data_IF_072713606198
#
_entry.id   IF_072713606198
#
_cell.length_a   1.000
_cell.length_b   1.000
_cell.length_c   1.000
_cell.angle_alpha   90.00
_cell.angle_beta   90.00
_cell.angle_gamma   90.00
#
_symmetry.space_group_name_H-M   'P 1'
#
loop_
_entity.id
_entity.type
_entity.pdbx_description
1 polymer ?
#
# COMPACT_ATOMS: atom_id res chain seq x y z
N UNK A 1 20.10 -0.06 -32.82
CA UNK A 1 19.71 -0.08 -31.30
C UNK A 1 19.11 -1.50 -30.67
N UNK A 2 19.75 -1.79 -29.54
CA UNK A 2 18.80 -2.90 -29.40
C UNK A 2 17.82 -2.37 -28.21
N UNK A 3 16.98 -2.33 -28.24
CA UNK A 3 15.80 -1.62 -27.55
C UNK A 3 15.72 -2.46 -26.54
N UNK A 4 16.47 -2.27 -25.58
CA UNK A 4 16.67 -2.76 -24.16
C UNK A 4 15.56 -1.94 -23.43
N UNK A 5 14.78 -2.48 -22.77
CA UNK A 5 13.53 -2.19 -21.97
C UNK A 5 14.34 -1.17 -20.72
N UNK A 6 14.48 -0.26 -20.16
CA UNK A 6 14.85 0.44 -19.40
C UNK A 6 14.50 0.26 -18.28
N UNK A 7 15.20 0.32 -17.06
CA UNK A 7 15.75 -0.66 -15.58
C UNK A 7 14.66 0.04 -14.82
N UNK A 8 13.88 -0.35 -14.19
CA UNK A 8 13.57 0.05 -12.79
C UNK A 8 13.84 -0.98 -11.58
N UNK A 9 14.02 -0.51 -10.50
CA UNK A 9 13.92 -0.80 -9.11
C UNK A 9 13.30 -0.86 -8.06
N UNK A 10 12.56 -1.84 -7.84
CA UNK A 10 11.44 -2.47 -6.38
C UNK A 10 12.08 -2.66 -5.17
N UNK A 11 11.79 -1.44 -4.19
CA UNK A 11 12.49 -1.64 -2.77
C UNK A 11 10.81 -1.61 -2.57
N UNK A 12 10.58 -3.18 -1.79
CA UNK A 12 9.65 -3.53 -1.48
C UNK A 12 10.35 -4.09 0.29
N UNK A 13 8.89 -4.07 1.37
CA UNK A 13 9.14 -4.26 2.77
C UNK A 13 8.34 -4.21 3.51
N UNK A 14 8.19 -4.55 5.17
CA UNK A 14 7.48 -4.31 5.85
C UNK A 14 7.35 -2.98 6.27
N UNK A 15 6.76 -1.83 6.89
CA UNK A 15 6.98 -1.09 7.33
C UNK A 15 7.64 -1.02 8.69
N UNK A 16 8.64 0.04 9.19
CA UNK A 16 9.88 -0.03 9.98
C UNK A 16 10.62 -0.87 9.89
N UNK A 17 11.22 -1.30 8.13
CA UNK A 17 11.97 -2.13 7.85
C UNK A 17 13.26 -1.67 7.11
N UNK A 18 13.22 -0.04 7.35
CA UNK A 18 14.28 0.61 7.17
C UNK A 18 14.75 1.19 5.49
N UNK A 19 13.78 0.60 4.69
CA UNK A 19 13.73 1.07 3.00
C UNK A 19 13.98 2.68 3.27
N UNK A 20 13.28 3.57 3.50
CA UNK A 20 13.27 4.88 3.65
C UNK A 20 15.18 5.28 3.65
N UNK A 21 15.88 5.33 4.72
CA UNK A 21 17.31 4.72 5.15
C UNK A 21 18.35 4.66 3.37
N UNK A 22 17.51 3.03 2.36
CA UNK A 22 18.56 2.67 2.30
C UNK A 22 18.51 3.27 0.33
N UNK A 23 16.88 3.84 0.35
CA UNK A 23 16.58 4.51 -0.66
C UNK A 23 17.21 5.96 -0.35
N UNK A 24 16.95 7.04 -0.06
CA UNK A 24 17.85 8.03 0.29
C UNK A 24 19.08 7.47 -0.03
N UNK A 25 19.96 6.50 0.54
CA UNK A 25 21.81 6.23 0.61
C UNK A 25 21.91 5.66 -1.09
N UNK A 26 20.93 4.99 -2.16
CA UNK A 26 20.93 4.68 -3.17
C UNK A 26 21.00 5.98 -3.99
N UNK A 27 20.17 7.32 -3.69
CA UNK A 27 19.60 8.30 -4.43
C UNK A 27 21.26 9.19 -4.34
N UNK A 28 21.66 8.90 -3.52
CA UNK A 28 23.15 9.99 -2.84
C UNK A 28 24.19 9.51 -4.04
N UNK A 29 24.27 7.94 -4.10
CA UNK A 29 25.24 7.75 -4.87
C UNK A 29 24.93 7.07 -6.67
N UNK A 30 23.62 7.57 -6.83
CA UNK A 30 23.55 6.59 -8.20
C UNK A 30 22.20 7.76 -8.73
N UNK A 31 21.86 7.78 -9.93
CA UNK A 31 20.94 8.69 -10.43
C UNK A 31 19.52 8.00 -10.98
N UNK A 32 19.33 8.09 -9.21
CA UNK A 32 17.57 7.07 -9.37
C UNK A 32 16.63 8.12 -8.51
N UNK A 33 15.68 8.03 -9.08
CA UNK A 33 14.59 8.89 -8.34
C UNK A 33 13.31 8.22 -7.57
N UNK A 34 12.66 8.48 -6.43
CA UNK A 34 11.71 7.83 -5.64
C UNK A 34 11.12 8.10 -6.39
N UNK A 35 9.90 7.02 -6.61
CA UNK A 35 7.99 7.03 -6.22
C UNK A 35 7.95 6.49 -4.89
N UNK A 36 6.85 6.69 -4.15
CA UNK A 36 6.31 5.76 -2.85
C UNK A 36 5.33 5.18 -3.38
N UNK A 37 5.44 3.37 -3.28
CA UNK A 37 4.51 2.63 -2.97
C UNK A 37 3.36 2.65 -2.02
N UNK A 38 2.85 3.54 -1.23
CA UNK A 38 2.35 3.35 -0.47
C UNK A 38 0.86 3.96 -0.25
N UNK A 39 0.12 3.49 0.44
CA UNK A 39 -1.37 3.82 0.42
C UNK A 39 -1.97 4.66 1.27
N UNK A 40 -0.78 5.11 2.12
CA UNK A 40 -1.29 5.93 3.37
C UNK A 40 -0.73 7.65 3.23
N UNK A 41 1.00 7.31 2.61
CA UNK A 41 1.72 8.36 2.34
C UNK A 41 1.37 9.29 1.11
N UNK A 42 0.21 8.80 0.31
CA UNK A 42 -0.67 9.53 -0.67
C UNK A 42 -1.49 10.63 0.02
N UNK A 43 -1.56 10.77 1.33
CA UNK A 43 -2.46 11.43 1.56
C UNK A 43 -1.66 12.76 2.42
N UNK A 44 -2.31 14.09 2.12
CA UNK A 44 -1.79 15.22 2.30
C UNK A 44 -2.54 15.24 3.88
N UNK A 45 -1.78 16.04 5.04
CA UNK A 45 -2.15 16.38 6.29
C UNK A 45 -1.81 14.99 7.52
N UNK A 46 -1.69 13.79 6.49
CA UNK A 46 -1.20 12.42 7.20
C UNK A 46 0.12 12.01 7.30
N UNK A 47 1.08 12.92 8.43
CA UNK A 47 2.34 12.96 7.98
C UNK A 47 3.06 12.20 9.65
N UNK A 48 2.64 11.92 10.42
CA UNK A 48 2.97 11.89 11.55
C UNK A 48 2.61 10.31 11.46
N UNK A 49 1.73 10.35 11.40
CA UNK A 49 0.84 8.41 11.81
C UNK A 49 0.92 7.60 10.62
N UNK A 50 1.73 8.08 9.42
CA UNK A 50 2.07 7.95 8.13
C UNK A 50 3.93 7.37 8.21
N UNK A 51 4.12 7.87 9.05
CA UNK A 51 5.79 8.39 9.42
C UNK A 51 6.03 8.77 7.88
N UNK A 52 5.69 9.96 7.35
CA UNK A 52 6.21 9.90 5.88
C UNK A 52 7.20 11.10 6.52
N UNK A 53 8.34 10.87 4.93
CA UNK A 53 9.66 11.48 5.13
C UNK A 53 9.11 12.66 5.51
N UNK A 54 10.34 13.66 6.50
CA UNK A 54 10.31 14.78 7.11
C UNK A 54 10.57 15.75 6.00
N UNK A 55 11.08 16.83 5.95
CA UNK A 55 11.32 18.38 5.41
C UNK A 55 12.69 17.75 4.69
N UNK A 56 13.51 17.37 5.87
CA UNK A 56 15.00 17.14 5.84
C UNK A 56 15.24 15.75 4.73
N UNK A 57 14.59 14.76 5.02
CA UNK A 57 14.64 13.30 4.41
C UNK A 57 14.13 14.11 2.57
N UNK A 58 12.92 14.47 2.84
CA UNK A 58 12.73 14.91 1.24
C UNK A 58 13.49 15.89 0.45
N UNK A 59 14.12 16.84 1.52
CA UNK A 59 15.24 17.50 0.77
C UNK A 59 16.54 16.79 0.18
N UNK A 60 16.49 15.97 0.56
CA UNK A 60 17.72 15.04 0.21
C UNK A 60 17.35 13.82 -0.66
N UNK A 61 16.00 13.11 -0.36
CA UNK A 61 15.69 12.21 -1.25
C UNK A 61 13.84 12.87 -1.43
N UNK A 62 13.85 13.26 -2.89
CA UNK A 62 12.46 13.88 -3.23
C UNK A 62 11.61 12.37 -3.65
N UNK A 63 10.35 12.36 -3.29
CA UNK A 63 9.17 10.88 -3.16
C UNK A 63 8.37 11.67 -4.34
N UNK A 64 8.34 11.45 -5.08
CA UNK A 64 6.71 11.11 -6.34
C UNK A 64 6.13 10.63 -5.27
N UNK A 65 4.37 10.79 -5.88
CA UNK A 65 4.04 10.35 -5.19
C UNK A 65 2.97 9.99 -3.46
N UNK A 66 3.65 10.86 -3.01
CA UNK A 66 3.33 12.01 -2.14
C UNK A 66 2.84 12.93 -1.68
N UNK A 67 1.17 13.09 -1.12
CA UNK A 67 0.67 14.16 -0.73
C UNK A 67 0.12 14.59 -1.74
N UNK A 68 -0.29 13.82 -2.61
CA UNK A 68 -1.10 14.15 -4.11
C UNK A 68 -2.49 14.29 -3.95
N UNK A 69 -3.26 14.05 -2.57
CA UNK A 69 -4.57 13.43 -2.07
C UNK A 69 -5.20 14.72 -1.07
N UNK A 70 -6.31 14.79 -0.95
CA UNK A 70 -6.92 15.10 -0.07
C UNK A 70 -7.44 13.73 1.17
N UNK A 71 -7.54 13.82 2.24
CA UNK A 71 -8.14 12.29 2.81
C UNK A 71 -9.38 11.58 2.70
N UNK A 72 -10.71 12.95 2.22
CA UNK A 72 -11.71 12.82 2.02
C UNK A 72 -11.58 12.34 0.43
N UNK A 73 -10.40 11.77 -0.27
CA UNK A 73 -10.13 10.95 -1.30
C UNK A 73 -10.15 9.61 -1.57
N UNK A 74 -10.80 8.82 -2.61
CA UNK A 74 -10.00 7.47 -2.71
C UNK A 74 -9.59 7.33 -3.68
N UNK A 75 -8.17 6.87 -3.20
CA UNK A 75 -7.12 5.95 -4.46
C UNK A 75 -7.18 4.32 -4.86
N UNK A 76 -7.22 4.14 -5.80
CA UNK A 76 -7.38 2.90 -5.96
C UNK A 76 -5.86 2.55 -6.57
N UNK A 77 -5.71 0.98 -6.76
CA UNK A 77 -4.87 0.63 -7.50
C UNK A 77 -4.17 0.69 -9.37
N UNK A 78 -5.17 1.06 -9.57
CA UNK A 78 -5.89 1.27 -10.85
C UNK A 78 -4.95 2.59 -11.57
N UNK A 79 -5.72 3.85 -10.21
CA UNK A 79 -5.04 5.30 -10.42
C UNK A 79 -3.45 4.99 -10.21
N UNK A 80 -2.89 4.53 -9.00
CA UNK A 80 -1.75 4.34 -8.57
C UNK A 80 -1.16 3.99 -9.52
N UNK A 81 -1.05 2.53 -10.80
CA UNK A 81 -0.36 2.22 -12.08
C UNK A 81 -0.36 3.38 -12.22
N UNK A 82 -1.58 3.94 -12.87
CA UNK A 82 -1.55 5.23 -14.14
C UNK A 82 -0.65 6.50 -14.19
N UNK A 83 -0.39 6.33 -12.63
CA UNK A 83 0.15 7.56 -11.99
C UNK A 83 1.62 6.99 -11.77
N UNK A 84 1.64 5.77 -11.18
CA UNK A 84 3.12 5.30 -11.19
C UNK A 84 4.20 5.09 -12.64
N UNK A 85 3.30 4.35 -14.09
CA UNK A 85 3.90 4.91 -14.90
C UNK A 85 4.14 6.14 -15.82
N UNK A 86 3.15 7.09 -15.76
CA UNK A 86 3.40 8.36 -15.77
C UNK A 86 4.83 8.90 -14.74
N UNK A 87 4.91 8.82 -13.89
CA UNK A 87 6.15 8.90 -13.11
C UNK A 87 7.52 8.43 -13.06
N UNK A 88 7.43 6.98 -13.63
CA UNK A 88 8.67 6.26 -14.49
C UNK A 88 9.00 6.42 -15.74
N UNK A 89 8.03 6.92 -16.59
CA UNK A 89 8.06 7.67 -18.22
C UNK A 89 8.78 8.85 -17.90
N UNK A 90 8.88 9.84 -17.43
CA UNK A 90 9.00 11.24 -16.91
C UNK A 90 10.74 11.04 -16.24
N UNK A 91 10.77 10.09 -15.18
CA UNK A 91 11.99 9.63 -14.96
C UNK A 91 12.86 8.98 -15.64
N UNK A 92 12.22 8.34 -16.82
CA UNK A 92 13.61 8.05 -17.72
C UNK A 92 13.73 8.89 -18.61
N UNK A 93 12.84 9.78 -19.04
CA UNK A 93 12.97 10.64 -19.96
C UNK A 93 14.33 11.98 -19.47
N UNK A 94 14.06 12.00 -17.91
CA UNK A 94 15.39 12.57 -17.73
C UNK A 94 16.75 11.56 -17.48
N UNK A 95 17.06 10.68 -18.05
CA UNK A 95 17.85 9.73 -18.05
C UNK A 95 18.33 9.43 -16.54
N UNK A 96 17.08 8.90 -15.58
CA UNK A 96 17.45 8.55 -14.62
C UNK A 96 16.55 6.87 -14.40
N UNK A 97 16.82 6.82 -13.46
CA UNK A 97 16.04 5.35 -12.99
C UNK A 97 15.11 5.46 -11.89
N UNK A 98 13.63 4.71 -12.26
CA UNK A 98 12.59 4.48 -11.62
C UNK A 98 13.17 3.77 -10.01
N UNK A 99 12.86 4.18 -8.90
CA UNK A 99 13.66 3.67 -7.85
C UNK A 99 12.07 3.40 -6.70
N UNK A 100 11.21 2.19 -7.21
CA UNK A 100 9.75 2.64 -6.25
C UNK A 100 10.11 1.64 -5.33
N UNK A 101 9.47 2.57 -3.91
CA UNK A 101 9.84 1.95 -2.46
C UNK A 101 8.52 2.31 -1.59
N UNK A 102 8.20 0.61 -1.43
CA UNK A 102 6.93 0.65 -0.44
C UNK A 102 6.69 -0.26 0.00
N UNK A 103 5.44 -0.47 0.95
CA UNK A 103 4.87 -1.49 1.51
C UNK A 103 3.39 -1.97 1.18
N UNK A 104 2.59 -1.80 0.23
CA UNK A 104 1.52 -2.04 -0.66
C UNK A 104 2.21 -2.61 -1.83
N UNK A 105 1.72 -3.83 -1.19
CA UNK A 105 2.27 -4.91 -2.40
C UNK A 105 1.39 -4.86 -3.43
N UNK A 106 0.07 -4.96 -3.39
CA UNK A 106 -1.31 -4.73 -3.68
C UNK A 106 -1.20 -3.88 -5.02
N UNK A 107 0.08 -2.35 -5.45
CA UNK A 107 0.24 -1.71 -6.11
C UNK A 107 1.37 -2.01 -7.08
N UNK A 108 2.64 -3.06 -6.44
CA UNK A 108 3.58 -3.63 -6.78
C UNK A 108 2.97 -4.56 -7.83
N UNK A 109 2.18 -5.13 -7.27
CA UNK A 109 1.55 -6.56 -8.77
C UNK A 109 0.56 -5.90 -9.19
N UNK A 110 -0.30 -4.60 -9.23
CA UNK A 110 -0.50 -4.10 -10.29
C UNK A 110 -0.27 -3.42 -11.18
N UNK A 111 1.33 -2.88 -10.68
CA UNK A 111 2.22 -2.60 -11.72
C UNK A 111 2.51 -3.46 -12.66
N UNK A 112 3.20 -4.37 -12.01
CA UNK A 112 3.79 -5.50 -12.62
C UNK A 112 2.74 -6.43 -13.42
N UNK A 113 2.25 -6.99 -13.50
CA UNK A 113 1.24 -8.24 -13.94
C UNK A 113 -0.02 -6.95 -14.69
N UNK A 114 -0.21 -5.88 -14.24
CA UNK A 114 -1.29 -5.12 -15.63
C UNK A 114 -2.65 -5.61 -14.01
N UNK A 115 -3.83 -4.85 -14.35
CA UNK A 115 -4.85 -4.64 -13.70
C UNK A 115 -5.89 -5.42 -14.76
N UNK A 116 -6.81 -6.32 -14.53
CA UNK A 116 -7.85 -7.05 -15.31
C UNK A 116 -9.19 -5.56 -15.32
N UNK A 117 -9.73 -5.88 -16.77
CA UNK A 117 -10.43 -4.65 -17.48
C UNK A 117 -11.58 -4.78 -16.64
N UNK A 118 -12.10 -4.74 -15.13
CA UNK A 118 -12.77 -4.39 -14.29
C UNK A 118 -13.43 -3.20 -14.37
N UNK A 119 -15.08 -3.49 -14.25
CA UNK A 119 -16.06 -1.58 -14.29
C UNK A 119 -15.16 -1.08 -13.26
N UNK A 120 -15.25 0.06 -13.47
CA UNK A 120 -15.15 1.28 -12.31
C UNK A 120 -15.90 1.58 -11.11
N UNK A 121 -15.54 1.32 -9.63
CA UNK A 121 -16.27 1.40 -8.96
C UNK A 121 -18.02 2.22 -8.83
N UNK A 122 -18.87 1.34 -8.57
CA UNK A 122 -20.02 2.24 -8.93
C UNK A 122 -20.83 2.59 -7.43
N UNK A 123 -20.96 3.71 -6.79
CA UNK A 123 -21.38 3.96 -5.60
C UNK A 123 -22.66 3.96 -5.32
N UNK A 124 -23.75 3.74 -6.28
CA UNK A 124 -25.35 3.52 -5.72
C UNK A 124 -25.23 2.14 -5.89
N UNK A 125 -24.26 1.18 -6.59
CA UNK A 125 -24.31 -0.53 -6.46
C UNK A 125 -24.20 -0.47 -5.29
N UNK A 126 -22.72 0.01 -4.43
CA UNK A 126 -22.06 -0.23 -3.36
C UNK A 126 -23.29 -0.37 -2.01
N UNK A 127 -24.04 1.29 -2.26
CA UNK A 127 -25.12 1.64 -1.42
C UNK A 127 -26.04 0.25 -1.33
N UNK A 128 -26.56 0.23 -2.62
CA UNK A 128 -27.42 -1.11 -2.89
C UNK A 128 -27.27 -2.59 -1.73
N UNK A 129 -26.05 -2.79 -2.20
CA UNK A 129 -25.67 -4.14 -1.63
C UNK A 129 -25.12 -4.16 0.06
N UNK A 130 -24.66 -2.74 0.44
CA UNK A 130 -24.48 -2.43 1.75
C UNK A 130 -25.91 -2.42 2.40
N UNK A 131 -26.93 -1.82 1.92
CA UNK A 131 -28.39 -2.19 2.40
C UNK A 131 -29.37 -3.67 2.57
N UNK A 132 -28.89 -4.13 1.57
CA UNK A 132 -28.89 -5.59 1.44
C UNK A 132 -28.32 -6.06 2.69
N UNK A 133 -26.76 -6.43 2.43
CA UNK A 133 -26.29 -6.68 3.87
C UNK A 133 -26.81 -6.32 5.16
N UNK A 134 -27.69 -4.62 5.34
CA UNK A 134 -28.07 -4.95 6.54
C UNK A 134 -29.30 -4.92 6.62
N UNK A 135 -30.52 -5.46 5.76
CA UNK A 135 -31.30 -6.17 6.01
C UNK A 135 -31.15 -7.83 6.15
N UNK A 136 -30.51 -8.50 5.18
CA UNK A 136 -30.95 -9.92 5.04
C UNK A 136 -29.27 -10.95 5.42
N UNK A 137 -28.47 -9.66 6.07
CA UNK A 137 -26.96 -10.20 6.25
C UNK A 137 -26.02 -10.59 5.19
N UNK A 138 -24.56 -10.26 5.45
CA UNK A 138 -23.35 -10.87 4.32
C UNK A 138 -23.17 -11.97 4.13
N UNK A 139 -23.92 -13.40 5.04
CA UNK A 139 -23.99 -14.77 5.00
C UNK A 139 -24.84 -14.87 3.70
N UNK A 140 -25.85 -14.09 3.13
CA UNK A 140 -27.00 -14.12 2.17
C UNK A 140 -26.80 -13.89 1.34
N UNK A 141 -25.70 -12.43 0.72
CA UNK A 141 -24.81 -12.31 -0.89
C UNK A 141 -24.11 -12.98 -0.21
N UNK A 142 -23.27 -14.13 0.04
CA UNK A 142 -22.28 -14.84 0.17
C UNK A 142 -22.89 -16.06 -0.56
N UNK A 143 -24.37 -16.94 -0.15
CA UNK A 143 -24.53 -17.87 -0.86
C UNK A 143 -25.40 -17.30 -2.44
N UNK A 144 -25.61 -16.08 -2.80
CA UNK A 144 -26.15 -14.91 -3.44
C UNK A 144 -24.31 -15.08 -5.04
N UNK A 145 -23.52 -15.05 -4.27
CA UNK A 145 -21.87 -15.15 -5.27
C UNK A 145 -22.14 -16.52 -5.06
N UNK A 146 -22.41 -17.41 -4.64
CA UNK A 146 -21.79 -18.73 -4.83
C UNK A 146 -22.12 -19.42 -6.35
N UNK A 147 -23.86 -18.66 -6.42
CA UNK A 147 -24.44 -19.05 -7.37
C UNK A 147 -23.86 -18.51 -8.66
N UNK A 148 -23.90 -17.33 -8.51
CA UNK A 148 -23.15 -16.16 -9.94
C UNK A 148 -21.86 -16.93 -10.20
N UNK A 149 -21.01 -17.17 -8.95
CA UNK A 149 -19.33 -17.28 -9.34
C UNK A 149 -18.79 -17.82 -8.34
N UNK A 150 -18.88 -19.32 -8.46
CA UNK A 150 -19.13 -20.20 -7.33
C UNK A 150 -17.48 -20.48 -7.23
N UNK A 151 -16.72 -19.86 -7.80
CA UNK A 151 -14.97 -19.86 -7.90
C UNK A 151 -14.63 -18.76 -7.04
N UNK A 152 -14.62 -17.48 -7.15
CA UNK A 152 -15.01 -16.33 -6.15
C UNK A 152 -15.35 -16.35 -4.97
N UNK A 153 -16.58 -17.08 -4.65
CA UNK A 153 -17.29 -17.34 -3.56
C UNK A 153 -16.51 -18.58 -2.88
N UNK A 154 -15.52 -19.30 -3.44
CA UNK A 154 -14.61 -20.18 -2.56
C UNK A 154 -13.78 -19.65 -2.12
N UNK A 155 -13.34 -18.45 -2.67
CA UNK A 155 -11.99 -17.70 -2.38
C UNK A 155 -12.43 -17.01 -1.18
N UNK A 156 -13.64 -16.00 -1.48
CA UNK A 156 -13.61 -14.96 -1.00
C UNK A 156 -14.86 -15.68 0.69
N UNK A 157 -13.90 -15.08 1.65
CA UNK A 157 -14.54 -15.58 2.83
C UNK A 157 -16.19 -14.81 3.32
N UNK A 158 -17.30 -15.67 3.79
CA UNK A 158 -18.08 -14.99 3.93
C UNK A 158 -18.28 -13.73 4.81
N UNK A 159 -17.43 -13.91 6.20
CA UNK A 159 -17.09 -12.44 6.74
C UNK A 159 -16.03 -11.69 6.18
N UNK A 160 -15.71 -11.50 4.66
CA UNK A 160 -15.34 -10.37 3.93
C UNK A 160 -15.88 -9.50 3.29
N UNK A 161 -16.90 -8.31 3.74
CA UNK A 161 -17.43 -7.48 3.24
C UNK A 161 -17.29 -6.89 2.03
N UNK A 162 -15.90 -6.83 2.13
CA UNK A 162 -15.14 -5.64 1.26
C UNK A 162 -15.15 -6.47 -0.02
N UNK A 163 -14.49 -7.70 -0.26
CA UNK A 163 -13.67 -8.37 -1.11
C UNK A 163 -15.61 -9.25 -1.96
N UNK A 164 -16.26 -9.12 -0.47
CA UNK A 164 -18.07 -10.00 -1.44
C UNK A 164 -18.68 -8.91 -2.48
N UNK A 165 -19.01 -7.46 -1.75
CA UNK A 165 -19.83 -5.93 -2.14
C UNK A 165 -18.40 -6.04 -3.44
N UNK A 166 -17.23 -6.22 -3.38
CA UNK A 166 -16.66 -6.05 -4.82
C UNK A 166 -16.93 -6.91 -6.17
N UNK A 167 -17.13 -7.76 -5.56
CA UNK A 167 -17.22 -9.32 -6.72
C UNK A 167 -18.94 -9.30 -7.21
N UNK A 168 -19.82 -8.68 -5.90
CA UNK A 168 -21.38 -8.47 -6.44
C UNK A 168 -21.49 -7.33 -7.46
N UNK A 169 -20.58 -5.90 -7.13
CA UNK A 169 -20.66 -4.69 -7.99
C UNK A 169 -19.80 -5.23 -9.43
N UNK A 170 -19.02 -6.11 -9.40
CA UNK A 170 -18.54 -6.40 -11.07
C UNK A 170 -19.32 -6.95 -11.29
N UNK A 171 -20.15 -7.83 -10.85
CA UNK A 171 -20.90 -8.95 -11.86
C UNK A 171 -22.84 -7.79 -12.08
N UNK A 172 -22.72 -6.81 -10.88
CA UNK A 172 -24.50 -6.26 -11.18
C UNK A 172 -24.12 -4.72 -12.58
N UNK A 173 -22.79 -4.14 -12.21
CA UNK A 173 -22.53 -3.61 -13.38
C UNK A 173 -22.26 -4.21 -14.60
N UNK A 174 -21.79 -5.06 -15.28
CA UNK A 174 -20.82 -5.77 -16.29
C UNK A 174 -21.73 -6.49 -16.83
N UNK A 175 -22.59 -7.19 -15.81
CA UNK A 175 -23.06 -8.79 -16.21
C UNK A 175 -22.20 -9.84 -16.65
N UNK A 176 -20.76 -9.64 -15.63
CA UNK A 176 -19.48 -10.82 -15.95
C UNK A 176 -19.53 -10.82 -14.83
N UNK A 177 -18.95 -12.01 -14.28
CA UNK A 177 -18.31 -12.42 -13.16
C UNK A 177 -16.74 -12.03 -12.95
N UNK A 178 -16.65 -11.73 -11.22
CA UNK A 178 -15.10 -11.42 -11.43
C UNK A 178 -14.34 -12.38 -11.84
N UNK A 179 -14.67 -13.68 -11.62
CA UNK A 179 -13.75 -14.75 -11.82
C UNK A 179 -13.03 -14.80 -14.10
N UNK A 180 -14.47 -14.44 -14.24
CA UNK A 180 -14.18 -14.50 -16.00
C UNK A 180 -13.37 -12.92 -16.53
N UNK A 181 -13.57 -11.89 -15.79
CA UNK A 181 -12.78 -10.73 -16.02
C UNK A 181 -11.45 -10.74 -15.38
N UNK A 182 -11.38 -11.48 -14.25
CA UNK A 182 -9.73 -11.84 -13.94
C UNK A 182 -8.69 -12.55 -14.72
N UNK A 183 -9.39 -13.47 -15.60
CA UNK A 183 -8.68 -14.32 -16.60
C UNK A 183 -7.88 -13.81 -17.98
N UNK A 184 -8.19 -12.24 -18.03
CA UNK A 184 -7.62 -11.28 -18.66
C UNK A 184 -6.98 -10.92 -18.07
N UNK A 185 -5.69 -10.70 -18.67
CA UNK A 185 -4.32 -10.38 -17.99
C UNK A 185 -4.47 -8.51 -18.28
N UNK A 186 -4.02 -7.63 -17.88
CA UNK A 186 -3.91 -6.58 -18.31
C UNK A 186 -2.41 -6.45 -18.85
N UNK A 187 -1.59 -5.37 -19.32
CA UNK A 187 -0.35 -4.84 -20.08
C UNK A 187 0.40 -5.36 -19.43
N UNK A 188 1.33 -5.56 -19.43
CA UNK A 188 2.89 -6.35 -18.77
C UNK A 188 3.35 -4.90 -18.75
N UNK A 189 4.24 -4.76 -17.64
CA UNK A 189 5.17 -3.47 -17.40
C UNK A 189 6.22 -3.49 -18.54
N UNK A 190 6.45 -2.62 -19.05
CA UNK A 190 7.52 -2.35 -20.10
C UNK A 190 8.65 -2.03 -19.38
N UNK A 191 9.16 -1.95 -18.75
CA UNK A 191 10.04 -2.17 -17.94
C UNK A 191 11.10 -3.34 -17.17
N UNK A 192 12.46 -3.46 -17.24
CA UNK A 192 13.31 -5.02 -16.90
C UNK A 192 13.48 -4.13 -15.16
N UNK A 193 12.57 -4.73 -14.44
CA UNK A 193 12.68 -4.68 -13.03
C UNK A 193 13.73 -5.93 -12.29
N UNK A 194 14.33 -4.95 -11.35
CA UNK A 194 15.14 -5.80 -10.21
C UNK A 194 14.17 -5.54 -8.96
N UNK A 195 13.68 -6.65 -8.24
CA UNK A 195 13.16 -6.77 -7.06
C UNK A 195 13.80 -6.82 -5.48
N UNK A 196 13.68 -6.06 -4.75
CA UNK A 196 14.75 -6.33 -3.34
C UNK A 196 13.42 -6.44 -2.14
N UNK A 197 13.38 -6.90 -1.51
CA UNK A 197 12.86 -6.78 -0.21
C UNK A 197 13.59 -6.45 1.05
N UNK A 198 13.57 -5.49 1.37
CA UNK A 198 14.55 -5.52 2.83
C UNK A 198 13.72 -5.82 3.74
N UNK A 199 14.08 -6.47 5.21
CA UNK A 199 13.58 -6.59 6.77
C UNK A 199 14.67 -7.10 7.81
N UNK A 200 14.50 -6.79 8.54
CA UNK A 200 15.43 -7.39 9.98
C UNK A 200 15.20 -8.94 9.20
N UNK A 201 16.63 -10.07 9.83
CA UNK A 201 16.22 -11.68 10.08
C UNK A 201 15.27 -12.25 11.11
N UNK A 202 15.72 -11.45 12.29
CA UNK A 202 14.51 -11.61 13.25
C UNK A 202 13.64 -10.78 13.44
N UNK A 203 12.43 -11.66 13.49
CA UNK A 203 10.75 -10.70 14.01
C UNK A 203 10.91 -10.17 15.01
N UNK A 204 11.48 -10.84 16.02
CA UNK A 204 11.30 -9.72 17.52
C UNK A 204 12.23 -8.09 17.33
N UNK A 205 12.96 -8.41 16.49
CA UNK A 205 13.43 -6.70 16.12
C UNK A 205 12.73 -6.11 15.70
N UNK A 206 12.25 -6.56 15.12
CA UNK A 206 11.13 -6.03 13.75
C UNK A 206 9.95 -5.55 14.86
N UNK A 207 9.53 -6.15 16.04
CA UNK A 207 8.46 -5.90 16.36
C UNK A 207 8.46 -4.76 17.07
N UNK A 208 9.91 -4.86 17.73
CA UNK A 208 10.72 -3.76 18.55
C UNK A 208 10.81 -2.43 17.60
N UNK A 209 10.99 -2.87 16.84
CA UNK A 209 11.02 -1.53 15.60
C UNK A 209 9.89 -0.36 15.26
N UNK A 210 8.60 -1.24 15.44
CA UNK A 210 7.52 -0.73 14.95
C UNK A 210 7.05 -0.30 16.30
N UNK A 211 6.93 -0.73 18.08
CA UNK A 211 6.74 0.11 19.35
C UNK A 211 7.27 0.84 19.28
N UNK A 212 9.26 1.13 18.97
CA UNK A 212 9.40 2.35 19.29
C UNK A 212 8.78 3.06 18.09
N UNK A 213 8.79 3.03 17.13
CA UNK A 213 8.34 3.98 15.50
C UNK A 213 7.12 4.50 16.22
N UNK A 214 5.91 3.59 16.76
CA UNK A 214 4.55 4.44 16.96
C UNK A 214 4.77 4.90 18.35
N UNK A 215 6.07 4.73 19.30
CA UNK A 215 5.83 5.63 20.72
C UNK A 215 6.12 7.01 20.03
N UNK A 216 7.03 7.01 19.32
CA UNK A 216 7.85 8.42 18.52
C UNK A 216 7.23 9.09 17.68
N UNK A 217 5.87 8.79 16.98
CA UNK A 217 4.80 8.86 16.40
C UNK A 217 3.86 9.29 17.31
N UNK A 218 4.01 9.18 18.59
CA UNK A 218 2.64 10.10 19.67
C UNK A 218 3.86 10.81 20.52
N UNK A 219 4.92 11.04 20.74
CA UNK A 219 6.13 11.76 21.13
C UNK A 219 5.81 13.37 20.07
N UNK A 220 6.10 13.00 18.83
CA UNK A 220 5.55 13.65 17.81
C UNK A 220 4.44 14.74 17.41
N UNK A 221 3.64 14.04 17.95
CA UNK A 221 2.19 14.97 18.09
C UNK A 221 1.61 14.35 17.05
N UNK A 222 1.39 12.60 16.90
CA UNK A 222 0.41 12.11 16.19
C UNK A 222 -0.84 12.28 17.15
N UNK A 223 -1.24 12.11 18.43
CA UNK A 223 -2.66 12.68 18.63
C UNK A 223 -3.68 13.67 18.37
N UNK A 224 -2.72 15.06 18.29
CA UNK A 224 -2.43 16.28 17.70
C UNK A 224 -2.90 16.53 16.56
N UNK A 225 -2.50 15.58 15.41
CA UNK A 225 -2.47 15.27 13.81
C UNK A 225 -4.16 14.97 13.93
N UNK A 226 -4.55 13.69 14.61
CA UNK A 226 -5.58 12.95 14.72
C UNK A 226 -6.63 13.95 15.05
N UNK A 227 -6.70 14.87 16.25
CA UNK A 227 -7.57 15.60 16.35
C UNK A 227 -7.79 16.65 14.89
N UNK A 228 -6.83 17.20 14.57
CA UNK A 228 -7.17 17.76 13.29
C UNK A 228 -8.18 17.34 11.98
N UNK A 229 -7.92 15.95 12.16
CA UNK A 229 -8.84 15.56 11.11
C UNK A 229 -9.81 15.55 11.70
N UNK A 230 -10.09 14.81 12.86
CA UNK A 230 -11.09 14.12 13.62
C UNK A 230 -12.22 15.49 13.57
N UNK A 231 -11.39 16.90 13.52
CA UNK A 231 -12.35 17.75 13.17
C UNK A 231 -13.25 18.45 12.07
N UNK A 232 -12.98 17.73 11.06
CA UNK A 232 -13.29 17.66 10.05
C UNK A 232 -14.41 16.74 9.48
N UNK A 233 -15.62 18.04 9.03
CA UNK A 233 -16.92 17.22 8.86
C UNK A 233 -16.88 16.50 7.73
N UNK A 234 -15.94 16.60 7.37
CA UNK A 234 -16.19 15.74 5.80
C UNK A 234 -15.41 14.08 6.10
N UNK A 235 -14.93 13.83 6.86
CA UNK A 235 -13.88 12.63 7.09
C UNK A 235 -14.88 11.78 8.49
N UNK A 236 -15.37 10.67 7.76
CA UNK A 236 -15.21 9.55 8.83
C UNK A 236 -14.82 8.10 8.76
N UNK A 237 -15.07 6.98 9.71
CA UNK A 237 -13.75 6.26 10.03
C UNK A 237 -14.30 4.96 8.82
N UNK A 238 -14.84 5.38 7.58
CA UNK A 238 -14.73 4.17 6.58
C UNK A 238 -13.86 4.55 5.37
N UNK A 239 -13.51 5.94 5.39
CA UNK A 239 -12.68 6.57 4.55
C UNK A 239 -11.50 5.64 4.50
N UNK A 240 -11.10 5.41 3.40
CA UNK A 240 -9.33 4.54 3.17
C UNK A 240 -8.45 5.10 3.93
N UNK A 241 -8.29 6.88 4.31
CA UNK A 241 -7.45 7.50 4.59
C UNK A 241 -7.38 6.81 6.35
N UNK A 242 -8.71 6.99 6.69
CA UNK A 242 -9.32 6.77 8.40
C UNK A 242 -8.82 5.50 8.42
N UNK A 243 -9.18 4.56 7.65
CA UNK A 243 -8.93 3.19 8.10
C UNK A 243 -7.32 2.44 7.81
N UNK A 244 -6.08 3.54 7.29
CA UNK A 244 -5.28 3.69 7.75
C UNK A 244 -4.72 2.71 9.30
N UNK A 245 -3.64 2.00 9.44
CA UNK A 245 -3.23 1.91 10.93
C UNK A 245 -2.69 3.04 11.76
N UNK A 246 -3.06 3.01 12.56
CA UNK A 246 -2.62 3.99 13.55
C UNK A 246 -3.97 5.08 13.60
N UNK A 247 -4.51 5.34 12.29
CA UNK A 247 -5.18 6.38 12.25
C UNK A 247 -6.50 5.71 12.37
N UNK A 248 -7.06 4.69 12.48
CA UNK A 248 -8.38 3.68 12.90
C UNK A 248 -8.85 3.95 14.43
N UNK A 249 -7.40 3.37 14.96
CA UNK A 249 -7.31 3.33 16.55
C UNK A 249 -7.39 4.44 17.38
N UNK A 250 -6.76 5.50 16.76
CA UNK A 250 -7.08 7.10 17.25
C UNK A 250 -8.07 7.51 16.98
N UNK A 251 -8.90 7.61 16.25
CA UNK A 251 -10.17 7.72 15.55
C UNK A 251 -11.16 6.77 17.04
N UNK A 252 -11.04 5.86 17.03
CA UNK A 252 -11.94 4.49 17.70
C UNK A 252 -11.51 5.88 18.92
N UNK A 253 -10.49 6.17 19.46
CA UNK A 253 -10.23 7.03 20.93
C UNK A 253 -10.90 7.90 20.86
N UNK A 254 -11.24 8.89 19.92
CA UNK A 254 -11.81 9.91 19.78
C UNK A 254 -13.21 10.11 19.90
N UNK A 255 -13.55 9.09 19.45
CA UNK A 255 -15.00 8.54 19.17
C UNK A 255 -15.41 8.33 20.99
N UNK A 256 -14.71 7.95 21.53
CA UNK A 256 -14.78 7.09 23.11
C UNK A 256 -14.59 5.84 23.14
N UNK A 257 -14.60 4.90 22.98
CA UNK A 257 -15.16 3.66 22.35
C UNK A 257 -13.46 2.98 22.81
N UNK A 258 -12.45 3.74 23.15
CA UNK A 258 -11.26 3.17 23.74
C UNK A 258 -10.75 4.30 24.54
N UNK A 259 -9.88 3.99 25.61
CA UNK A 259 -8.93 4.90 26.26
C UNK A 259 -8.06 5.09 25.66
N UNK A 260 -6.65 6.39 25.17
CA UNK A 260 -5.71 6.93 24.60
C UNK A 260 -4.47 5.45 25.11
N UNK A 261 -4.37 4.85 25.72
CA UNK A 261 -3.22 3.84 26.30
C UNK A 261 -3.94 2.67 25.48
N UNK A 262 -4.65 2.38 25.35
CA UNK A 262 -5.50 1.18 24.49
C UNK A 262 -5.40 1.49 22.85
N UNK A 263 -5.99 2.56 22.93
CA UNK A 263 -5.70 2.82 20.94
C UNK A 263 -4.08 2.85 21.03
N UNK A 264 -3.39 3.29 21.60
CA UNK A 264 -1.85 3.24 21.31
C UNK A 264 -1.19 2.22 20.95
N UNK A 265 -1.48 0.91 22.36
CA UNK A 265 -1.59 -0.69 22.01
C UNK A 265 -1.85 -1.25 20.97
N UNK A 266 -3.64 -1.41 20.59
CA UNK A 266 -4.37 -1.59 19.68
C UNK A 266 -3.11 -1.23 17.95
N UNK A 267 -2.82 0.09 18.35
CA UNK A 267 -2.08 0.53 16.88
C UNK A 267 -0.99 -0.26 16.54
N UNK A 268 -0.15 -0.38 17.59
CA UNK A 268 1.19 -1.64 17.58
C UNK A 268 0.91 -2.80 17.04
N UNK A 269 -0.22 -3.39 17.39
CA UNK A 269 -0.49 -4.32 17.43
C UNK A 269 -1.09 -4.71 15.85
N UNK A 270 -2.01 -3.83 15.47
CA UNK A 270 -2.46 -3.61 13.82
C UNK A 270 -1.64 -3.62 13.13
N UNK A 271 -0.03 -2.33 13.13
CA UNK A 271 1.26 -2.12 12.90
C UNK A 271 2.06 -3.35 12.78
N UNK A 272 2.00 -4.14 13.73
CA UNK A 272 2.46 -5.73 13.82
C UNK A 272 1.72 -6.53 12.64
N UNK A 273 0.23 -7.20 12.51
CA UNK A 273 -0.29 -7.68 11.87
C UNK A 273 -0.07 -7.31 10.16
N UNK A 274 -0.26 -5.80 9.94
CA UNK A 274 0.05 -5.47 8.88
C UNK A 274 1.34 -5.83 8.28
N UNK A 275 2.14 -5.39 9.20
CA UNK A 275 3.73 -6.49 8.97
C UNK A 275 4.14 -7.37 8.47
N UNK A 276 3.33 -8.58 8.97
CA UNK A 276 3.02 -9.91 9.32
C UNK A 276 2.50 -10.29 7.59
N UNK A 277 1.54 -9.65 6.92
CA UNK A 277 1.13 -9.54 5.93
C UNK A 277 1.61 -9.17 4.59
N UNK A 278 2.63 -8.33 4.66
CA UNK A 278 3.68 -7.25 4.29
C UNK A 278 4.62 -8.72 3.90
N UNK A 279 5.59 -9.30 4.57
CA UNK A 279 6.36 -10.16 4.74
C UNK A 279 5.38 -11.94 4.24
N UNK A 280 4.39 -12.19 4.25
CA UNK A 280 3.77 -13.02 3.88
C UNK A 280 3.51 -12.81 2.43
N UNK A 281 3.19 -11.73 1.75
CA UNK A 281 3.02 -11.46 0.26
C UNK A 281 4.60 -11.93 -0.39
N UNK A 282 5.18 -11.06 0.46
CA UNK A 282 7.32 -10.85 0.11
C UNK A 282 7.80 -12.56 0.04
N UNK A 283 7.22 -13.47 0.92
CA UNK A 283 7.47 -14.56 0.97
C UNK A 283 7.29 -15.97 -0.42
N UNK A 284 5.64 -15.00 -1.22
CA UNK A 284 5.54 -15.69 -2.20
C UNK A 284 5.64 -14.95 -3.44
N UNK A 285 6.89 -13.87 -3.24
CA UNK A 285 6.69 -13.43 -4.78
C UNK A 285 8.08 -13.73 -5.50
N UNK A 286 7.81 -13.94 -6.61
CA UNK A 286 8.86 -14.03 -7.41
C UNK A 286 9.77 -13.24 -7.63
N UNK A 287 11.11 -13.88 -8.04
CA UNK A 287 12.83 -13.25 -8.66
C UNK A 287 12.85 -12.00 -7.56
N UNK A 288 12.45 -12.41 -6.46
CA UNK A 288 12.63 -11.34 -5.35
C UNK A 288 14.31 -11.56 -4.67
N UNK A 289 14.96 -10.69 -4.55
CA UNK A 289 16.37 -10.62 -3.23
C UNK A 289 16.19 -10.18 -2.36
N UNK A 290 16.23 -10.87 -1.40
CA UNK A 290 16.31 -10.25 -0.04
C UNK A 290 17.44 -9.77 0.50
N UNK A 291 17.37 -8.84 1.33
CA UNK A 291 18.34 -7.74 1.78
C UNK A 291 18.11 -7.58 2.99
N UNK A 292 19.26 -7.85 3.98
CA UNK A 292 18.86 -7.58 5.21
C UNK A 292 19.20 -6.14 5.67
N UNK A 293 17.81 -6.10 6.67
CA UNK A 293 18.37 -4.16 7.24
C UNK A 293 19.17 -4.26 8.04
N UNK A 294 19.43 -4.78 8.83
CA UNK A 294 20.73 -4.87 10.26
C UNK A 294 22.33 -5.04 9.69
N UNK A 295 22.24 -4.79 8.14
CA UNK A 295 23.48 -4.85 7.58
C UNK A 295 23.23 -3.71 6.44
N UNK A 296 22.67 -2.44 6.69
CA UNK A 296 22.34 -1.54 5.46
C UNK A 296 23.24 -1.61 4.08
N UNK A 297 25.05 -1.49 4.78
CA UNK A 297 25.96 -1.47 3.81
C UNK A 297 25.77 -2.36 2.56
N UNK A 298 25.35 -3.75 3.20
CA UNK A 298 25.50 -4.96 2.52
C UNK A 298 24.53 -4.61 1.57
N UNK A 299 23.50 -4.66 2.33
CA UNK A 299 21.90 -3.61 1.09
C UNK A 299 22.13 -3.11 0.18
N UNK A 300 22.78 -1.70 0.42
CA UNK A 300 23.32 -0.94 -0.71
C UNK A 300 24.26 -1.64 -1.71
N UNK A 301 25.54 -1.88 -0.91
CA UNK A 301 26.16 -3.27 -2.29
C UNK A 301 25.52 -3.77 -2.97
N UNK A 302 24.46 -4.86 -2.79
CA UNK A 302 23.86 -5.71 -3.34
C UNK A 302 23.24 -4.54 -4.77
N UNK A 303 22.11 -3.77 -4.03
CA UNK A 303 21.46 -2.83 -5.15
C UNK A 303 22.40 -2.07 -6.16
N UNK A 304 23.62 -1.52 -5.79
CA UNK A 304 24.16 -1.03 -6.26
C UNK A 304 25.39 -2.01 -7.34
N UNK A 305 25.25 -3.05 -7.35
CA UNK A 305 25.87 -4.20 -8.02
C UNK A 305 24.88 -4.43 -9.22
N UNK A 306 23.56 -4.54 -8.78
CA UNK A 306 22.08 -4.40 -9.04
C UNK A 306 22.66 -3.25 -10.53
N UNK A 307 22.47 -2.05 -10.41
CA UNK A 307 22.57 -1.23 -11.30
C UNK A 307 24.02 -1.17 -12.11
N UNK A 308 24.52 -1.41 -11.99
CA UNK A 308 26.08 -1.49 -12.46
C UNK A 308 26.44 -2.62 -13.58
N UNK A 309 25.57 -4.16 -13.64
CA UNK A 309 25.62 -5.14 -14.20
C UNK A 309 24.71 -4.68 -15.42
N UNK A 310 24.01 -3.36 -15.04
CA UNK A 310 22.77 -3.26 -16.29
C UNK A 310 23.33 -2.48 -17.58
#
# INVERSE_FOLDING_TARGET
>A
MTDKLPLALFLMGPTASGKTELAIRLRQKYPVEIISVDSALIYKDMNIGTAKPDERELSLAPHRLIDILDPSESYSAADFRRDALQAMDDIVAEGKIPLLVGGTMLYYKALLEGLSPLPAANPEIRQQIEQEALTKGWSVLHDELKEIDPVSAARIHPNDPQRLSRALEVFRVSGKTLTELTQTKGDSLPYRVKQFAIAPKDRAELHRRIELRFDKMMEAGFEEEMKALYARKDLHPDLPSIRCVGYRQMWEYLDGDCTRDEAVFRGICATRQLAKRQITWLRSWNDLTWLDSDNIEQALETMSEAIASD
#
